data_IF_098386857482
#
_entry.id   IF_098386857482
#
_cell.length_a   1.000
_cell.length_b   1.000
_cell.length_c   1.000
_cell.angle_alpha   90.00
_cell.angle_beta   90.00
_cell.angle_gamma   90.00
#
_symmetry.space_group_name_H-M   'P 1'
#
loop_
_entity.id
_entity.type
_entity.pdbx_description
1 polymer ?
#
# COMPACT_ATOMS: atom_id res chain seq x y z
N UNK A 1 64.95 2.21 -0.28
CA UNK A 1 64.33 1.28 0.64
C UNK A 1 63.01 2.27 0.73
N UNK A 2 61.91 1.68 0.13
CA UNK A 2 60.59 2.08 0.26
C UNK A 2 59.54 1.02 -0.20
N UNK A 3 58.94 0.32 0.65
CA UNK A 3 58.06 -1.11 1.07
C UNK A 3 57.30 -0.27 1.91
N UNK A 4 56.49 0.29 2.18
CA UNK A 4 55.56 0.17 3.03
C UNK A 4 53.78 1.30 2.69
N UNK A 5 53.56 1.06 1.38
CA UNK A 5 52.04 1.65 1.26
C UNK A 5 51.51 1.01 0.08
N UNK A 6 51.97 0.06 -0.14
CA UNK A 6 50.74 -1.20 -1.33
C UNK A 6 50.01 -1.82 -0.43
N UNK A 7 50.23 -2.00 1.52
CA UNK A 7 49.79 -3.04 2.31
C UNK A 7 48.01 -2.65 2.77
N UNK A 8 48.45 -1.93 3.22
CA UNK A 8 46.94 -1.31 3.66
C UNK A 8 45.90 -1.10 2.36
N UNK A 9 46.13 -0.27 1.43
CA UNK A 9 45.20 -0.04 0.41
C UNK A 9 44.28 -1.90 0.41
N UNK A 10 45.24 -2.77 0.07
CA UNK A 10 45.20 -3.85 -0.50
C UNK A 10 44.27 -4.98 1.16
N UNK A 11 44.78 -4.80 2.60
CA UNK A 11 44.00 -5.15 3.25
C UNK A 11 42.57 -4.43 2.95
N UNK A 12 42.01 -3.01 2.71
CA UNK A 12 40.98 -2.60 3.07
C UNK A 12 40.36 -2.79 1.68
N UNK A 13 40.51 -3.19 0.47
CA UNK A 13 39.88 -3.70 -0.39
C UNK A 13 39.46 -5.65 -0.04
N UNK A 14 40.55 -6.27 0.48
CA UNK A 14 40.22 -7.59 1.03
C UNK A 14 39.32 -7.69 1.96
N UNK A 15 39.20 -6.60 2.74
CA UNK A 15 38.16 -6.56 4.17
C UNK A 15 36.46 -6.28 3.36
N UNK A 16 36.58 -5.65 2.36
CA UNK A 16 35.53 -4.77 1.87
C UNK A 16 34.89 -6.46 0.63
N UNK A 17 35.70 -7.02 -0.15
CA UNK A 17 35.66 -8.15 -0.73
C UNK A 17 35.04 -9.08 0.17
N UNK A 18 35.47 -9.59 1.58
CA UNK A 18 35.13 -10.42 2.63
C UNK A 18 34.10 -10.16 3.12
N UNK A 19 33.34 -8.76 3.22
CA UNK A 19 32.31 -8.44 4.02
C UNK A 19 30.75 -8.58 2.43
N UNK A 20 31.29 -8.26 1.35
CA UNK A 20 30.61 -8.41 0.20
C UNK A 20 30.06 -10.14 -0.29
N UNK A 21 31.07 -11.01 -0.01
CA UNK A 21 30.68 -12.15 -0.06
C UNK A 21 30.21 -12.95 1.18
N UNK A 22 30.29 -12.36 2.37
CA UNK A 22 29.13 -12.48 3.67
C UNK A 22 28.13 -12.23 3.58
N UNK A 23 27.71 -11.02 3.21
CA UNK A 23 26.07 -10.15 2.71
C UNK A 23 25.73 -11.10 1.51
N UNK A 24 26.01 -11.62 0.95
CA UNK A 24 25.93 -11.95 -0.51
C UNK A 24 25.58 -13.54 0.01
N UNK A 25 26.22 -13.79 0.74
CA UNK A 25 26.02 -15.70 1.76
C UNK A 25 24.76 -15.54 2.58
N UNK A 26 25.05 -14.57 3.44
CA UNK A 26 24.12 -14.51 4.31
C UNK A 26 22.41 -14.21 3.40
N UNK A 27 22.25 -13.19 2.44
CA UNK A 27 21.23 -13.22 1.62
C UNK A 27 20.78 -14.72 1.04
N UNK A 28 21.40 -15.24 0.42
CA UNK A 28 21.38 -16.36 -0.41
C UNK A 28 20.24 -17.80 1.16
N UNK A 29 21.26 -17.88 1.99
CA UNK A 29 20.68 -18.44 3.12
C UNK A 29 19.36 -18.33 3.98
N UNK A 30 19.44 -17.28 3.92
CA UNK A 30 18.11 -16.50 4.41
C UNK A 30 16.85 -16.34 3.69
N UNK A 31 16.95 -16.42 2.25
CA UNK A 31 16.07 -17.04 1.69
C UNK A 31 15.73 -18.38 1.49
N UNK A 32 16.56 -19.85 1.85
CA UNK A 32 16.36 -20.63 1.41
C UNK A 32 15.46 -21.16 3.09
N UNK A 33 16.01 -20.83 3.94
CA UNK A 33 16.07 -21.09 5.20
C UNK A 33 15.45 -20.88 6.63
N UNK A 34 15.28 -18.77 6.19
CA UNK A 34 14.60 -18.20 6.91
C UNK A 34 15.26 -17.56 7.93
N UNK A 35 14.85 -16.91 9.08
CA UNK A 35 16.10 -16.30 9.93
C UNK A 35 16.92 -17.51 10.88
N UNK A 36 16.59 -18.77 10.69
CA UNK A 36 17.03 -19.82 11.87
C UNK A 36 19.05 -20.08 11.29
N UNK A 37 19.02 -19.06 10.24
CA UNK A 37 20.65 -19.35 9.84
C UNK A 37 21.68 -18.64 10.73
N UNK A 38 22.99 -19.50 11.12
CA UNK A 38 24.17 -18.96 12.11
C UNK A 38 25.12 -18.59 11.48
N UNK A 39 25.93 -17.72 11.94
CA UNK A 39 27.12 -16.90 11.84
C UNK A 39 28.35 -18.09 10.67
N UNK A 40 27.94 -19.20 11.52
CA UNK A 40 28.67 -20.50 11.07
C UNK A 40 28.57 -20.52 10.00
N UNK A 41 27.10 -20.86 10.27
CA UNK A 41 27.21 -21.47 8.44
C UNK A 41 26.90 -20.38 7.24
N UNK A 42 26.51 -19.06 7.41
CA UNK A 42 27.16 -17.96 7.07
C UNK A 42 28.57 -18.00 6.37
N UNK A 43 29.39 -18.12 7.36
CA UNK A 43 30.84 -17.86 7.13
C UNK A 43 31.39 -19.18 6.42
N UNK A 44 30.48 -20.33 6.38
CA UNK A 44 31.08 -21.47 5.51
C UNK A 44 30.42 -21.56 4.01
N UNK A 45 29.35 -20.78 4.00
CA UNK A 45 28.81 -20.82 2.53
C UNK A 45 29.64 -19.45 1.65
N UNK A 46 30.32 -18.33 2.61
CA UNK A 46 30.99 -17.38 1.94
C UNK A 46 32.26 -17.74 1.56
N UNK A 47 32.65 -18.99 1.99
CA UNK A 47 34.19 -19.25 1.88
C UNK A 47 35.24 -18.25 3.09
N UNK A 48 34.34 -17.68 4.04
CA UNK A 48 35.68 -17.03 4.51
C UNK A 48 35.82 -17.26 6.49
N UNK A 49 36.86 -17.33 6.71
CA UNK A 49 37.22 -17.72 8.53
C UNK A 49 35.77 -17.25 9.46
N UNK A 50 35.12 -17.99 10.40
CA UNK A 50 34.35 -17.56 11.55
C UNK A 50 34.85 -16.35 12.07
N UNK A 51 35.96 -16.69 12.14
CA UNK A 51 36.73 -14.72 12.84
C UNK A 51 36.47 -13.73 12.24
N UNK A 52 36.81 -13.84 10.44
CA UNK A 52 36.43 -12.78 9.60
C UNK A 52 34.49 -12.32 9.54
N UNK A 53 33.97 -13.19 9.81
CA UNK A 53 32.79 -13.15 10.33
C UNK A 53 32.19 -12.25 11.04
N UNK A 54 33.06 -12.58 12.34
CA UNK A 54 32.53 -12.13 13.53
C UNK A 54 33.37 -10.52 13.94
N UNK A 55 34.07 -10.40 13.13
CA UNK A 55 35.16 -9.12 12.94
C UNK A 55 33.80 -7.97 12.53
N UNK A 56 33.69 -8.63 11.31
CA UNK A 56 32.43 -7.25 10.16
C UNK A 56 31.09 -7.27 11.47
N UNK A 57 30.89 -8.62 11.46
CA UNK A 57 29.25 -8.84 12.27
C UNK A 57 29.74 -9.56 13.61
N UNK A 58 29.60 -8.88 14.68
CA UNK A 58 29.99 -8.85 16.52
C UNK A 58 28.69 -10.12 16.72
N UNK A 59 27.70 -9.48 16.10
CA UNK A 59 25.83 -10.13 16.64
C UNK A 59 25.52 -10.93 15.20
N UNK A 60 24.47 -11.89 15.32
CA UNK A 60 23.89 -12.12 14.11
C UNK A 60 22.79 -11.25 13.60
N UNK A 61 22.02 -10.12 15.05
CA UNK A 61 21.34 -8.73 14.75
C UNK A 61 22.37 -8.04 13.67
N UNK A 62 23.37 -7.63 13.94
CA UNK A 62 24.59 -6.70 13.31
C UNK A 62 24.34 -7.81 11.50
N UNK A 63 24.91 -8.86 11.43
CA UNK A 63 24.47 -8.98 9.79
C UNK A 63 23.39 -8.90 9.19
N UNK A 64 21.85 -9.52 10.00
CA UNK A 64 20.62 -9.01 9.60
C UNK A 64 20.58 -7.46 9.55
N UNK A 65 20.40 -6.91 10.17
CA UNK A 65 20.72 -5.34 9.88
C UNK A 65 21.35 -4.86 8.68
N UNK A 66 23.01 -5.45 8.47
CA UNK A 66 23.22 -4.99 7.11
C UNK A 66 22.98 -5.84 5.80
N UNK A 67 22.21 -6.53 5.94
CA UNK A 67 21.95 -7.44 5.19
C UNK A 67 20.11 -6.77 4.64
N UNK A 68 19.60 -6.32 5.40
CA UNK A 68 18.18 -5.61 5.41
C UNK A 68 18.51 -4.26 4.87
N UNK A 69 19.71 -3.71 5.23
CA UNK A 69 20.28 -2.30 4.50
C UNK A 69 20.49 -2.49 3.03
N UNK A 70 21.26 -3.73 2.81
CA UNK A 70 21.73 -3.61 1.56
C UNK A 70 20.54 -4.01 0.98
N UNK A 71 19.51 -5.07 1.15
CA UNK A 71 18.15 -4.64 0.45
C UNK A 71 17.78 -3.31 0.14
N UNK A 72 17.72 -2.92 1.25
CA UNK A 72 16.58 -1.32 1.04
C UNK A 72 17.54 0.04 -0.06
N UNK A 73 18.83 -0.89 -0.08
CA UNK A 73 19.93 0.28 -1.04
C UNK A 73 19.85 -0.04 -1.75
N UNK A 74 19.36 -1.16 -2.20
CA UNK A 74 19.23 -1.86 -4.08
C UNK A 74 17.97 -1.22 -4.56
N UNK A 75 16.37 -1.61 -3.97
CA UNK A 75 15.70 -0.52 -3.87
C UNK A 75 15.71 1.07 -4.05
N UNK A 76 16.36 1.58 -3.22
CA UNK A 76 16.53 2.97 -3.24
C UNK A 76 17.42 3.08 -5.06
N UNK A 77 18.37 2.09 -5.00
CA UNK A 77 19.22 2.41 -6.07
C UNK A 77 17.95 2.22 -7.60
N UNK A 78 17.34 0.83 -6.96
CA UNK A 78 16.37 0.61 -8.12
C UNK A 78 15.51 1.84 -8.77
N UNK A 79 15.01 2.61 -7.57
CA UNK A 79 13.73 3.62 -7.64
C UNK A 79 14.45 4.65 -8.09
N UNK A 80 15.67 5.17 -7.79
CA UNK A 80 16.96 6.11 -8.41
C UNK A 80 16.87 5.87 -10.61
N UNK A 81 17.62 4.57 -10.55
CA UNK A 81 17.28 4.71 -12.01
C UNK A 81 16.39 4.56 -12.60
N UNK A 82 14.94 4.31 -12.11
CA UNK A 82 13.84 4.66 -12.78
C UNK A 82 13.18 5.98 -12.88
N UNK A 83 13.97 6.82 -12.31
CA UNK A 83 13.99 8.21 -12.93
C UNK A 83 14.29 8.58 -14.25
N UNK A 84 15.35 8.19 -14.33
CA UNK A 84 15.74 8.08 -16.01
C UNK A 84 15.12 7.61 -16.69
N UNK A 85 14.57 6.65 -16.71
CA UNK A 85 13.34 5.89 -17.58
C UNK A 85 12.59 6.77 -18.37
N UNK A 86 12.35 6.99 -19.82
CA UNK A 86 11.00 7.32 -21.21
C UNK A 86 9.77 7.15 -20.02
N UNK A 87 9.52 6.04 -19.45
CA UNK A 87 8.35 6.31 -18.70
C UNK A 87 8.11 6.05 -17.28
N UNK A 88 8.24 6.95 -16.82
CA UNK A 88 8.49 7.32 -15.13
C UNK A 88 6.91 6.58 -14.53
N UNK A 89 6.32 6.35 -14.95
CA UNK A 89 4.96 6.01 -14.65
C UNK A 89 4.61 4.19 -14.58
N UNK A 90 5.03 3.70 -15.95
CA UNK A 90 5.55 2.75 -15.75
C UNK A 90 6.80 1.82 -14.38
N UNK A 91 7.29 2.55 -14.42
CA UNK A 91 8.85 2.56 -14.12
C UNK A 91 8.43 2.57 -12.37
N UNK A 92 7.23 3.21 -11.85
CA UNK A 92 6.78 3.16 -10.75
C UNK A 92 5.86 2.18 -10.34
N UNK A 93 5.00 1.53 -11.14
CA UNK A 93 4.13 0.22 -11.40
C UNK A 93 5.00 -0.83 -10.91
N UNK A 94 5.85 -0.89 -11.90
CA UNK A 94 7.31 -1.76 -12.01
C UNK A 94 8.04 -1.85 -10.54
N UNK A 95 8.31 -0.67 -9.84
CA UNK A 95 9.03 -1.02 -9.12
C UNK A 95 8.08 -1.36 -7.38
N UNK A 96 6.57 -0.85 -7.70
CA UNK A 96 5.84 -1.01 -6.78
C UNK A 96 5.72 -2.69 -6.53
N UNK A 97 5.36 -2.99 -8.02
CA UNK A 97 5.32 -4.46 -8.06
C UNK A 97 6.87 -5.83 -7.30
N UNK A 98 7.61 -5.10 -7.96
CA UNK A 98 8.80 -5.63 -7.21
C UNK A 98 9.27 -5.68 -5.88
N UNK A 99 9.29 -4.73 -5.06
CA UNK A 99 8.77 -4.79 -3.74
C UNK A 99 8.11 -5.74 -3.14
N UNK A 100 6.89 -5.42 -3.91
CA UNK A 100 5.64 -6.99 -2.93
C UNK A 100 5.84 -7.89 -3.19
N UNK A 101 6.71 -8.29 -4.10
CA UNK A 101 6.71 -9.65 -4.39
C UNK A 101 8.21 -9.80 -4.57
N UNK A 102 9.24 -9.59 -3.72
CA UNK A 102 10.31 -9.69 -2.97
C UNK A 102 10.28 -9.47 -1.59
N UNK A 103 9.66 -8.87 -1.06
CA UNK A 103 9.89 -8.53 0.53
C UNK A 103 8.91 -9.59 1.21
N UNK A 104 7.98 -10.78 1.04
CA UNK A 104 7.57 -11.38 1.83
C UNK A 104 8.17 -12.50 2.09
N UNK A 105 9.36 -12.87 1.07
CA UNK A 105 10.21 -14.21 1.68
C UNK A 105 11.35 -13.71 3.56
N UNK A 106 10.44 -12.34 4.10
CA UNK A 106 11.60 -12.01 5.02
C UNK A 106 10.84 -11.87 6.26
N UNK A 107 9.89 -12.08 6.22
CA UNK A 107 8.97 -12.10 8.21
C UNK A 107 9.59 -12.94 8.75
N UNK A 108 10.50 -13.38 8.60
CA UNK A 108 10.91 -13.97 10.39
C UNK A 108 12.05 -13.23 10.52
N UNK A 109 12.73 -12.63 9.43
CA UNK A 109 13.66 -11.16 9.66
C UNK A 109 12.77 -9.89 10.16
N UNK A 110 11.79 -9.74 10.02
CA UNK A 110 10.93 -8.96 10.74
C UNK A 110 10.69 -9.11 12.47
N UNK A 111 10.09 -10.24 12.04
CA UNK A 111 9.65 -11.20 13.57
C UNK A 111 11.09 -10.91 14.42
N UNK A 112 11.92 -11.53 14.29
CA UNK A 112 13.22 -12.01 14.96
C UNK A 112 14.12 -10.29 15.17
N UNK A 113 13.19 -9.25 14.74
CA UNK A 113 14.00 -7.87 14.73
C UNK A 113 13.28 -7.08 15.50
N UNK A 114 12.05 -7.76 15.61
CA UNK A 114 10.74 -6.86 16.56
C UNK A 114 11.38 -6.91 18.57
N UNK A 115 12.24 -8.14 18.69
CA UNK A 115 12.73 -7.78 19.95
C UNK A 115 12.76 -6.54 20.27
N UNK A 116 12.84 -6.23 21.70
CA UNK A 116 12.48 -4.63 22.40
C UNK A 116 13.51 -3.79 22.24
N UNK A 117 14.74 -3.65 21.48
CA UNK A 117 16.30 -3.49 21.23
C UNK A 117 16.25 -2.00 20.57
N UNK A 118 15.35 -1.56 20.41
CA UNK A 118 15.48 -0.06 19.64
C UNK A 118 15.77 -0.16 18.10
N UNK A 119 15.07 -1.13 17.75
CA UNK A 119 15.07 -1.38 15.99
C UNK A 119 14.12 -0.28 15.21
N UNK A 120 13.91 -0.14 14.25
CA UNK A 120 15.43 -0.16 13.57
C UNK A 120 16.73 0.68 13.46
N UNK A 121 17.97 0.35 14.12
CA UNK A 121 18.75 0.66 14.14
C UNK A 121 19.09 1.66 13.14
N UNK A 122 20.46 2.43 13.40
CA UNK A 122 20.59 3.85 12.77
C UNK A 122 20.48 3.50 11.32
N UNK A 123 21.99 2.34 10.86
CA UNK A 123 22.47 2.02 9.70
C UNK A 123 20.85 1.63 9.04
N UNK A 124 19.90 0.53 9.27
CA UNK A 124 18.59 0.32 8.55
C UNK A 124 18.08 1.51 8.70
N UNK A 125 17.81 2.53 9.27
CA UNK A 125 17.03 3.80 9.42
C UNK A 125 17.36 4.60 8.15
N UNK A 126 18.82 4.75 8.08
CA UNK A 126 19.56 5.31 6.93
C UNK A 126 19.09 5.16 5.24
N UNK A 127 19.27 3.95 5.30
CA UNK A 127 18.98 3.11 4.26
C UNK A 127 17.23 3.44 3.87
N UNK A 128 16.53 3.31 4.69
CA UNK A 128 15.12 3.49 4.73
C UNK A 128 14.55 4.90 4.43
N UNK A 129 15.51 5.97 4.67
CA UNK A 129 15.20 7.48 4.11
C UNK A 129 15.67 7.34 2.83
N UNK A 130 17.17 6.82 2.19
CA UNK A 130 17.14 6.94 1.28
C UNK A 130 16.12 6.56 0.09
N UNK A 131 15.58 5.43 0.50
CA UNK A 131 14.50 4.37 -0.43
C UNK A 131 13.22 5.57 -0.33
N UNK A 132 12.86 5.90 0.64
CA UNK A 132 11.48 7.25 0.77
C UNK A 132 11.84 7.90 -0.06
N UNK A 133 13.02 8.56 0.15
CA UNK A 133 13.60 9.66 -1.12
C UNK A 133 13.30 9.91 -2.13
N UNK A 134 14.08 8.61 -2.21
CA UNK A 134 14.50 8.25 -4.44
C UNK A 134 12.59 7.62 -4.94
N UNK A 135 11.26 7.01 -3.49
CA UNK A 135 10.16 6.46 -4.05
C UNK A 135 9.76 8.20 -4.13
N UNK A 136 9.71 8.88 -3.80
CA UNK A 136 9.14 10.29 -3.47
C UNK A 136 9.19 11.04 -5.08
N UNK A 137 10.73 10.78 -5.20
CA UNK A 137 10.89 11.71 -6.52
C UNK A 137 10.58 10.46 -7.88
N UNK A 138 10.31 9.42 -7.60
CA UNK A 138 9.81 8.57 -8.40
C UNK A 138 8.42 8.92 -9.01
N UNK A 139 7.70 8.80 -7.74
CA UNK A 139 6.18 8.74 -7.36
C UNK A 139 5.49 10.46 -8.37
N UNK A 140 6.70 11.43 -7.91
CA UNK A 140 6.37 12.50 -8.58
C UNK A 140 6.51 12.66 -10.01
N UNK A 141 7.59 12.00 -10.34
CA UNK A 141 7.76 12.12 -11.99
C UNK A 141 6.48 10.75 -12.41
N UNK A 142 6.01 10.40 -12.08
CA UNK A 142 5.15 9.50 -12.66
C UNK A 142 3.41 10.54 -11.97
N UNK A 143 3.57 11.11 -11.45
CA UNK A 143 1.85 11.93 -11.35
C UNK A 143 2.58 13.01 -12.20
N UNK A 144 4.12 14.05 -12.68
CA UNK A 144 3.60 14.72 -13.31
C UNK A 144 3.22 14.43 -14.81
N UNK A 145 3.68 12.82 -15.18
CA UNK A 145 3.02 12.33 -16.66
C UNK A 145 1.55 12.06 -16.55
N UNK A 146 1.12 12.31 -15.47
CA UNK A 146 -0.16 11.60 -15.48
C UNK A 146 -0.55 9.96 -15.32
N UNK A 147 0.33 9.14 -14.82
CA UNK A 147 0.30 8.11 -14.62
C UNK A 147 -0.25 7.51 -13.72
N UNK A 148 0.09 8.23 -12.60
CA UNK A 148 -0.24 8.18 -10.75
C UNK A 148 -1.57 9.44 -10.69
N UNK A 149 -2.42 8.98 -9.72
CA UNK A 149 -3.07 10.26 -9.65
C UNK A 149 -2.51 11.07 -8.46
N UNK A 150 -2.55 12.27 -8.42
CA UNK A 150 -2.41 13.36 -7.88
C UNK A 150 -2.41 13.69 -6.28
N UNK A 151 -3.08 12.79 -5.48
CA UNK A 151 -3.61 12.93 -4.32
C UNK A 151 -2.90 11.91 -3.45
N UNK A 152 -2.23 11.02 -3.94
CA UNK A 152 -1.43 9.86 -3.03
C UNK A 152 0.17 10.50 -3.02
N UNK A 153 0.48 10.50 -1.71
CA UNK A 153 1.45 10.75 -0.80
C UNK A 153 2.49 9.24 -0.83
N UNK A 154 3.56 9.96 -0.40
CA UNK A 154 4.93 8.62 -0.14
C UNK A 154 4.27 7.81 0.60
N UNK A 155 3.76 8.09 2.11
CA UNK A 155 3.50 7.48 3.27
C UNK A 155 2.09 6.34 2.90
N UNK A 156 0.93 6.76 1.67
CA UNK A 156 0.11 6.03 1.35
C UNK A 156 0.85 5.01 0.33
N UNK A 157 1.98 5.10 -0.26
CA UNK A 157 2.64 4.00 -1.56
C UNK A 157 2.96 3.40 -0.04
N UNK A 158 4.13 3.46 1.10
CA UNK A 158 4.59 2.88 2.24
C UNK A 158 3.37 1.87 2.89
N UNK A 159 2.23 2.54 3.36
CA UNK A 159 1.18 1.69 3.91
C UNK A 159 0.68 0.43 2.86
N UNK A 160 0.52 1.40 1.94
CA UNK A 160 0.63 -0.02 0.88
C UNK A 160 1.09 -1.35 0.45
N UNK A 161 2.41 -0.72 0.48
CA UNK A 161 3.55 -1.58 0.68
C UNK A 161 3.43 -2.96 1.85
N UNK A 162 2.77 -2.33 2.93
CA UNK A 162 2.88 -2.93 4.62
C UNK A 162 1.35 -4.22 4.24
N UNK A 163 0.33 -3.51 3.59
CA UNK A 163 -0.68 -4.82 3.36
C UNK A 163 -0.86 -5.27 1.91
N UNK A 164 -0.05 -4.81 0.92
CA UNK A 164 0.07 -5.99 0.01
C UNK A 164 1.18 -6.68 0.22
N UNK A 165 2.06 -6.71 0.64
CA UNK A 165 3.45 -7.37 1.44
C UNK A 165 2.50 -8.75 1.70
N UNK A 166 1.91 -8.17 3.20
CA UNK A 166 1.21 -8.97 3.56
C UNK A 166 0.04 -9.86 3.07
N UNK A 167 -0.39 -9.70 1.74
CA UNK A 167 -1.35 -10.26 1.03
C UNK A 167 -0.83 -11.02 0.42
N UNK A 168 0.44 -10.91 -0.19
CA UNK A 168 1.10 -11.78 -1.44
C UNK A 168 1.97 -12.92 -0.47
N UNK A 169 2.22 -12.47 0.59
CA UNK A 169 2.58 -13.46 1.67
C UNK A 169 2.26 -15.58 1.32
N UNK A 170 0.60 -15.22 1.22
CA UNK A 170 0.15 -16.22 1.17
C UNK A 170 0.17 -17.01 -0.25
N UNK A 171 0.89 -16.56 -1.53
CA UNK A 171 1.26 -16.96 -2.98
C UNK A 171 2.46 -17.63 -2.44
N UNK A 172 3.03 -18.66 -3.47
CA UNK A 172 3.95 -19.44 -3.58
C UNK A 172 5.04 -18.49 -4.31
N UNK A 173 6.49 -18.61 -4.08
CA UNK A 173 7.37 -18.11 -5.01
C UNK A 173 6.92 -17.88 -6.57
N UNK A 174 6.73 -17.23 -7.29
CA UNK A 174 7.02 -17.13 -8.59
C UNK A 174 5.01 -17.49 -9.07
N UNK A 175 4.58 -17.15 -8.05
CA UNK A 175 3.32 -16.88 -8.37
C UNK A 175 3.09 -15.57 -8.47
N UNK A 176 1.72 -15.28 -9.92
CA UNK A 176 1.41 -13.57 -10.11
C UNK A 176 1.22 -12.75 -8.63
N UNK A 177 0.85 -11.43 -8.67
CA UNK A 177 0.55 -10.87 -7.76
C UNK A 177 -1.23 -11.14 -7.44
N UNK A 178 -1.14 -11.39 -6.31
CA UNK A 178 -2.96 -11.93 -5.82
C UNK A 178 -3.89 -10.91 -6.44
N UNK A 179 -4.89 -10.90 -6.91
CA UNK A 179 -5.72 -9.87 -7.59
C UNK A 179 -6.19 -8.75 -6.49
N UNK A 180 -6.14 -8.84 -5.17
CA UNK A 180 -5.92 -8.36 -4.73
C UNK A 180 -5.21 -6.88 -4.40
N UNK A 181 -3.52 -7.62 -4.84
CA UNK A 181 -3.32 -6.37 -4.96
C UNK A 181 -2.97 -5.84 -6.43
N UNK A 182 -3.23 -6.37 -7.31
CA UNK A 182 -3.44 -5.41 -8.47
C UNK A 182 -4.50 -4.52 -8.33
N UNK A 183 -5.72 -4.87 -7.87
CA UNK A 183 -6.72 -3.93 -7.52
C UNK A 183 -5.99 -2.74 -6.74
N UNK A 184 -5.57 -2.97 -5.77
CA UNK A 184 -4.43 -1.97 -4.97
C UNK A 184 -3.77 -0.76 -5.64
N UNK A 185 -2.92 -1.54 -6.90
CA UNK A 185 -2.17 -0.63 -7.90
C UNK A 185 -2.93 -0.06 -8.92
N UNK A 186 -4.09 -1.00 -9.20
CA UNK A 186 -5.10 -0.22 -10.33
C UNK A 186 -5.20 1.26 -9.47
N UNK A 187 -5.67 1.12 -8.37
CA UNK A 187 -6.36 2.08 -8.02
C UNK A 187 -5.49 3.41 -7.65
N UNK A 188 -4.53 3.20 -7.92
CA UNK A 188 -3.13 4.27 -7.76
C UNK A 188 -3.36 5.36 -9.31
N UNK A 189 -3.92 4.38 -10.13
CA UNK A 189 -3.78 4.93 -12.04
C UNK A 189 -4.58 6.27 -11.77
N UNK A 190 -3.82 6.99 -12.69
CA UNK A 190 -4.71 8.33 -13.10
C UNK A 190 -5.96 7.77 -13.21
N UNK A 191 -7.18 8.37 -12.87
CA UNK A 191 -8.39 7.91 -13.64
C UNK A 191 -8.85 8.92 -14.56
N UNK A 192 -8.82 9.14 -16.07
CA UNK A 192 -9.12 10.21 -16.68
C UNK A 192 -10.40 10.72 -15.95
N UNK A 193 -9.88 12.00 -15.24
CA UNK A 193 -10.89 12.87 -14.37
C UNK A 193 -12.84 12.31 -14.92
N UNK A 194 -13.64 11.42 -14.11
CA UNK A 194 -15.01 11.92 -13.91
C UNK A 194 -14.67 13.05 -13.32
N UNK A 195 -15.95 14.59 -13.70
CA UNK A 195 -15.61 15.16 -12.96
C UNK A 195 -16.78 14.99 -11.81
N UNK A 196 -16.10 14.66 -10.46
CA UNK A 196 -16.40 14.55 -9.17
C UNK A 196 -15.68 15.36 -8.34
N UNK A 197 -15.65 16.66 -7.86
CA UNK A 197 -14.93 16.99 -6.91
C UNK A 197 -14.80 16.44 -5.47
N UNK A 198 -13.97 15.18 -4.93
CA UNK A 198 -14.13 15.10 -3.72
C UNK A 198 -14.33 16.28 -2.84
N UNK A 199 -15.77 16.22 -2.47
CA UNK A 199 -15.96 16.83 -1.22
C UNK A 199 -15.66 16.46 -0.08
N UNK A 200 -14.83 17.20 1.12
CA UNK A 200 -14.87 16.66 2.11
C UNK A 200 -15.59 16.24 2.73
N UNK A 201 -15.59 15.03 3.71
CA UNK A 201 -16.57 14.52 4.78
C UNK A 201 -17.17 15.47 5.95
N UNK A 202 -17.66 16.72 5.58
CA UNK A 202 -18.61 17.31 6.35
C UNK A 202 -19.63 16.66 6.54
N UNK A 203 -20.28 15.75 7.49
CA UNK A 203 -21.58 15.23 7.54
C UNK A 203 -23.10 16.16 7.78
N UNK A 204 -23.57 16.64 6.64
CA UNK A 204 -24.60 17.05 6.93
C UNK A 204 -25.40 16.66 5.78
N UNK A 205 -25.83 15.30 5.90
CA UNK A 205 -27.06 14.67 4.98
C UNK A 205 -28.31 15.97 5.44
N UNK A 206 -28.02 17.22 5.26
CA UNK A 206 -29.58 17.55 4.90
C UNK A 206 -29.17 18.60 3.48
N UNK A 207 -29.77 17.91 2.50
CA UNK A 207 -29.89 17.90 1.29
C UNK A 207 -31.64 18.44 1.72
N UNK A 208 -31.96 19.58 1.68
CA UNK A 208 -33.15 20.35 1.19
C UNK A 208 -33.76 20.14 0.37
N UNK A 209 -34.17 19.17 0.19
CA UNK A 209 -34.98 19.20 -1.70
C UNK A 209 -36.14 19.69 -0.95
N UNK A 210 -36.11 21.25 -1.67
CA UNK A 210 -37.15 22.10 -1.56
C UNK A 210 -38.67 21.79 -2.38
N UNK A 211 -38.77 20.73 -2.27
CA UNK A 211 -39.97 19.57 -2.22
C UNK A 211 -41.15 19.93 -1.95
N UNK A 212 -42.09 20.98 -1.65
CA UNK A 212 -42.83 21.14 -1.23
C UNK A 212 -43.59 20.01 -1.42
N UNK A 213 -44.11 19.09 -0.05
CA UNK A 213 -45.07 17.74 -0.45
C UNK A 213 -46.40 17.92 -0.81
N UNK A 214 -46.67 17.24 -1.90
CA UNK A 214 -47.96 17.61 -2.21
C UNK A 214 -48.85 16.44 -2.05
N UNK A 215 -50.42 17.10 -1.76
CA UNK A 215 -51.33 15.76 -1.31
C UNK A 215 -52.25 14.80 -2.77
N UNK A 216 -51.56 13.66 -2.24
CA UNK A 216 -51.58 12.59 -3.66
C UNK A 216 -53.39 12.65 -3.80
N UNK A 217 -54.20 13.60 -2.97
CA UNK A 217 -55.55 13.63 -3.58
C UNK A 217 -56.29 14.81 -3.81
N UNK A 218 -55.65 16.30 -3.78
CA UNK A 218 -55.86 17.19 -4.83
C UNK A 218 -54.67 18.21 -5.14
N UNK A 219 -53.07 17.25 -5.03
CA UNK A 219 -52.30 17.73 -5.78
C UNK A 219 -51.87 19.40 -4.80
N UNK A 220 -52.28 19.89 -3.81
CA UNK A 220 -52.05 20.53 -2.94
C UNK A 220 -51.15 20.76 -2.14
N UNK A 221 -50.26 21.69 -1.53
CA UNK A 221 -49.26 21.71 -0.63
C UNK A 221 -49.39 21.59 0.74
N UNK A 222 -48.72 20.25 1.42
CA UNK A 222 -48.80 19.37 2.66
C UNK A 222 -47.99 20.52 3.66
N UNK A 223 -48.60 21.42 4.63
CA UNK A 223 -47.54 22.47 5.51
C UNK A 223 -47.32 21.25 6.69
N UNK A 224 -45.83 21.70 6.86
CA UNK A 224 -45.46 20.14 7.78
C UNK A 224 -45.47 21.14 8.86
N UNK A 225 -45.68 20.82 10.44
CA UNK A 225 -45.35 21.21 11.67
C UNK A 225 -44.12 20.83 12.01
N UNK A 226 -43.52 21.97 12.90
CA UNK A 226 -42.43 21.63 13.37
C UNK A 226 -42.17 20.40 14.22
N UNK A 227 -43.11 20.00 14.66
CA UNK A 227 -42.88 19.07 15.78
C UNK A 227 -44.12 18.16 15.13
N UNK A 228 -43.79 16.71 15.92
CA UNK A 228 -44.84 15.83 15.25
C UNK A 228 -44.42 14.81 14.10
N UNK A 229 -45.31 13.99 13.79
CA UNK A 229 -45.46 12.89 12.35
C UNK A 229 -45.85 13.99 11.90
N UNK A 230 -44.92 13.81 10.07
CA UNK A 230 -45.52 14.86 8.94
C UNK A 230 -46.95 14.15 8.42
N UNK A 231 -48.16 15.23 7.92
CA UNK A 231 -49.32 14.95 7.75
C UNK A 231 -49.13 14.26 6.63
N UNK A 232 -49.60 13.32 6.05
CA UNK A 232 -50.21 12.77 4.41
C UNK A 232 -50.49 13.33 3.85
N UNK A 233 -51.48 14.12 4.27
CA UNK A 233 -52.37 14.58 3.48
C UNK A 233 -52.59 16.24 3.80
N UNK A 234 -53.10 17.09 3.06
CA UNK A 234 -53.07 18.46 3.26
C UNK A 234 -54.55 19.24 4.24
N UNK A 235 -55.90 18.23 4.52
CA UNK A 235 -56.73 18.32 5.52
C UNK A 235 -57.12 17.48 5.28
N UNK A 236 -58.07 17.20 6.51
CA UNK A 236 -59.10 16.48 7.29
C UNK A 236 -60.04 15.62 6.48
N UNK A 237 -60.33 16.75 5.10
CA UNK A 237 -61.34 16.32 3.87
C UNK A 237 -60.72 15.27 2.96
N UNK A 238 -58.95 15.60 2.36
CA UNK A 238 -58.15 14.96 1.58
C UNK A 238 -57.90 13.60 2.10
N UNK A 239 -57.98 13.15 3.54
CA UNK A 239 -57.97 12.35 4.11
C UNK A 239 -58.74 11.29 4.40
N UNK A 240 -59.98 11.99 4.43
CA UNK A 240 -61.39 11.07 4.02
C UNK A 240 -61.79 10.48 2.84
N UNK A 241 -61.70 11.60 1.72
CA UNK A 241 -61.56 11.17 0.45
C UNK A 241 -60.75 10.12 0.02
N UNK A 242 -59.83 10.06 0.51
CA UNK A 242 -58.64 8.57 0.61
C UNK A 242 -59.04 7.47 1.01
N UNK A 243 -59.53 7.81 2.49
CA UNK A 243 -59.96 6.41 3.06
C UNK A 243 -61.46 5.85 2.20
N UNK A 244 -62.71 6.50 1.33
CA UNK A 244 -63.65 6.62 0.83
C UNK A 244 -63.00 5.79 -0.64
N UNK A 245 -62.12 6.02 -1.13
CA UNK A 245 -61.57 5.51 -2.54
C UNK A 245 -61.03 4.35 -1.77
N UNK A 246 -60.47 3.43 -0.91
CA UNK A 246 -59.89 2.33 -0.48
C UNK A 246 -60.53 1.46 0.01
N UNK A 247 -62.20 2.27 0.05
CA UNK A 247 -63.21 1.25 0.64
C UNK A 247 -64.58 1.60 -0.61
N UNK A 248 -64.13 2.00 -1.50
CA UNK A 248 -65.32 2.00 -3.04
C UNK A 248 -65.05 0.33 -3.32
N UNK A 249 -65.71 -0.64 -3.73
CA UNK A 249 -65.77 -1.87 -4.32
C UNK A 249 -65.71 -1.64 -5.16
N UNK A 250 -64.59 -2.44 -6.34
CA UNK A 250 -64.48 -1.90 -7.70
C UNK A 250 -65.68 -2.80 -8.37
N UNK A 251 -66.65 -1.78 -8.66
CA UNK A 251 -67.89 -2.17 -9.90
C UNK A 251 -67.25 -2.98 -11.22
N UNK A 252 -67.46 -4.28 -11.00
CA UNK A 252 -67.34 -4.91 -12.18
C UNK A 252 -67.78 -4.35 -13.69
N UNK A 253 -66.80 -4.37 -14.07
CA UNK A 253 -66.79 -3.63 -16.02
C UNK A 253 -66.46 -5.59 -16.53
N UNK A 254 -67.90 -5.84 -17.35
CA UNK A 254 -68.31 -7.25 -18.32
C UNK A 254 -67.06 -7.75 -18.81
N UNK A 255 -66.80 -9.33 -18.89
CA UNK A 255 -66.05 -9.86 -20.32
C UNK A 255 -66.57 -10.05 -21.15
N UNK A 256 -66.58 -9.02 -21.78
CA UNK A 256 -66.78 -9.56 -23.00
C UNK A 256 -65.59 -10.52 -24.00
N UNK A 257 -66.20 -11.17 -24.59
CA UNK A 257 -65.26 -12.25 -25.16
C UNK A 257 -64.80 -11.54 -26.64
N UNK A 258 -63.66 -12.46 -27.06
CA UNK A 258 -63.28 -12.99 -28.58
C UNK A 258 -62.50 -13.74 -28.19
#
# INVERSE_FOLDING_TARGET
MTVDNVVEPALRADARRNRALVLAAAQRALAERGAGVSLAEVARRAGVGAGTVHRHFPTKTDLLEAVMQQRVDRLAARAAEHLADPDPGAAFFALCTHVIVTTPGNKDLCDLVQSDDGWPRALLRGAGNRFHRALGALLAAAQRQGAVRPDVVVTDVLDIFTGCVAIQRHRRQGDPLAPAVTLVLDALRAVPSPVTKHATPDRDETTTRDETPRCPICTGPIHRSATGRPPRYCSPACRQKAHRRRHTPATDEPRVRR
#
